data_IF_573188059180
#
_entry.id   IF_573188059180
#
_cell.length_a   1.000
_cell.length_b   1.000
_cell.length_c   1.000
_cell.angle_alpha   90.00
_cell.angle_beta   90.00
_cell.angle_gamma   90.00
#
_symmetry.space_group_name_H-M   'P 1'
#
loop_
_entity.id
_entity.type
_entity.pdbx_description
1 polymer ?
#
# COMPACT_ATOMS: atom_id res chain seq x y z
N UNK A 1 -54.76 36.79 -54.10
CA UNK A 1 -54.07 37.41 -52.82
C UNK A 1 -54.98 37.31 -51.35
N UNK A 2 -54.33 36.38 -50.76
CA UNK A 2 -55.16 36.20 -49.45
C UNK A 2 -53.69 35.67 -48.55
N UNK A 3 -53.01 36.42 -47.75
CA UNK A 3 -51.76 36.57 -46.84
C UNK A 3 -52.78 35.98 -45.38
N UNK A 4 -51.98 34.82 -45.14
CA UNK A 4 -52.20 33.81 -43.79
C UNK A 4 -51.80 34.88 -43.08
N UNK A 5 -51.83 35.32 -41.50
CA UNK A 5 -51.63 35.67 -40.55
C UNK A 5 -50.64 35.56 -39.66
N UNK A 6 -49.39 35.61 -39.18
CA UNK A 6 -48.39 35.24 -38.93
C UNK A 6 -48.99 35.76 -37.27
N UNK A 7 -48.50 34.61 -36.38
CA UNK A 7 -48.70 34.74 -34.94
C UNK A 7 -47.51 34.88 -34.01
N UNK A 8 -47.94 36.18 -33.51
CA UNK A 8 -46.76 36.90 -32.84
C UNK A 8 -46.63 36.48 -31.38
N UNK A 9 -45.96 35.90 -31.03
CA UNK A 9 -45.82 35.53 -29.33
C UNK A 9 -44.83 36.00 -29.11
N UNK A 10 -44.95 37.24 -28.03
CA UNK A 10 -43.65 38.13 -27.19
C UNK A 10 -43.48 36.96 -26.00
N UNK A 11 -42.40 37.28 -25.82
CA UNK A 11 -41.58 37.00 -24.66
C UNK A 11 -41.07 35.66 -24.38
N UNK A 12 -40.67 34.58 -24.79
CA UNK A 12 -39.63 33.80 -24.97
C UNK A 12 -38.18 33.49 -25.58
N UNK A 13 -37.53 34.07 -24.95
CA UNK A 13 -36.16 33.94 -25.30
C UNK A 13 -35.87 33.12 -25.81
N UNK A 14 -35.17 33.61 -27.35
CA UNK A 14 -34.79 32.13 -28.34
C UNK A 14 -33.84 31.46 -27.89
N UNK A 15 -33.94 30.79 -27.54
CA UNK A 15 -32.98 29.27 -27.77
C UNK A 15 -33.49 28.58 -29.20
N UNK A 16 -32.71 28.93 -29.82
CA UNK A 16 -32.86 28.08 -31.46
C UNK A 16 -32.34 26.68 -31.40
N UNK A 17 -33.64 25.84 -30.73
CA UNK A 17 -33.86 25.03 -31.26
C UNK A 17 -34.68 24.18 -32.53
N UNK A 18 -33.17 24.08 -33.39
CA UNK A 18 -33.56 23.64 -35.08
C UNK A 18 -34.30 22.26 -34.64
N UNK A 19 -35.53 22.13 -34.89
CA UNK A 19 -36.69 21.48 -35.13
C UNK A 19 -36.70 20.31 -35.51
N UNK A 20 -35.33 19.86 -36.36
CA UNK A 20 -34.88 19.28 -37.26
C UNK A 20 -34.78 17.50 -36.63
N UNK A 21 -35.27 16.75 -36.23
CA UNK A 21 -35.47 15.73 -35.46
C UNK A 21 -34.83 14.58 -35.74
N UNK A 22 -34.40 14.53 -37.20
CA UNK A 22 -33.38 13.61 -37.80
C UNK A 22 -32.05 14.34 -38.45
N UNK A 23 -31.70 15.62 -37.76
CA UNK A 23 -30.22 16.22 -37.66
C UNK A 23 -29.31 14.96 -36.83
N UNK A 24 -27.98 14.29 -37.53
CA UNK A 24 -27.26 13.86 -37.16
C UNK A 24 -26.30 14.65 -35.89
N UNK A 25 -26.43 16.12 -35.67
CA UNK A 25 -25.84 16.81 -35.00
C UNK A 25 -26.62 17.79 -33.64
N UNK A 26 -27.95 17.14 -33.69
CA UNK A 26 -28.33 18.01 -32.68
C UNK A 26 -28.86 16.81 -31.39
N UNK A 27 -27.56 16.86 -30.39
CA UNK A 27 -28.02 15.75 -28.86
C UNK A 27 -29.34 16.62 -28.38
N UNK A 28 -29.68 15.62 -27.72
CA UNK A 28 -31.10 15.71 -26.97
C UNK A 28 -30.39 16.46 -25.85
N UNK A 29 -31.59 17.40 -25.46
CA UNK A 29 -31.14 18.16 -23.76
C UNK A 29 -30.83 17.00 -22.78
N UNK A 30 -31.36 16.01 -23.09
CA UNK A 30 -31.18 15.23 -22.13
C UNK A 30 -29.27 14.64 -21.83
N UNK A 31 -29.31 14.31 -23.29
CA UNK A 31 -27.97 13.60 -23.59
C UNK A 31 -27.28 14.63 -23.19
N UNK A 32 -26.95 16.32 -23.40
CA UNK A 32 -26.14 17.46 -23.06
C UNK A 32 -26.35 17.61 -21.74
N UNK A 33 -27.26 16.99 -20.83
CA UNK A 33 -27.05 16.70 -19.40
C UNK A 33 -26.37 15.67 -18.93
N UNK A 34 -26.24 15.23 -19.46
CA UNK A 34 -25.87 13.50 -19.05
C UNK A 34 -24.19 13.50 -19.39
N UNK A 35 -23.59 14.00 -20.58
CA UNK A 35 -22.38 14.70 -21.38
C UNK A 35 -21.44 15.83 -20.38
N UNK A 36 -22.59 16.83 -19.63
CA UNK A 36 -21.96 17.64 -19.07
C UNK A 36 -21.65 16.82 -17.35
N UNK A 37 -22.53 16.11 -16.94
CA UNK A 37 -22.45 15.07 -15.48
C UNK A 37 -21.15 14.48 -15.86
N UNK A 38 -21.17 13.58 -16.87
CA UNK A 38 -19.63 12.90 -17.29
C UNK A 38 -18.63 13.85 -17.09
N UNK A 39 -18.25 15.11 -17.71
CA UNK A 39 -17.49 15.88 -17.77
C UNK A 39 -16.85 16.57 -16.48
N UNK A 40 -18.46 16.72 -15.68
CA UNK A 40 -18.14 17.40 -14.37
C UNK A 40 -17.39 16.10 -13.41
N UNK A 41 -17.90 14.73 -13.23
CA UNK A 41 -17.25 13.12 -12.98
C UNK A 41 -15.66 13.21 -13.19
N UNK A 42 -15.62 13.65 -14.57
CA UNK A 42 -14.16 13.03 -14.92
C UNK A 42 -13.20 14.27 -14.47
N UNK A 43 -14.24 15.89 -14.21
CA UNK A 43 -12.99 16.80 -13.40
C UNK A 43 -12.54 16.59 -12.05
N UNK A 44 -13.72 16.02 -11.69
CA UNK A 44 -13.73 15.63 -10.27
C UNK A 44 -12.90 14.30 -9.76
N UNK A 45 -11.76 14.67 -9.54
CA UNK A 45 -10.52 13.59 -8.88
C UNK A 45 -10.65 13.50 -7.61
N UNK A 46 -10.33 12.10 -7.23
CA UNK A 46 -10.64 12.30 -5.51
C UNK A 46 -9.33 11.88 -5.18
N UNK A 47 -8.82 12.43 -4.43
CA UNK A 47 -7.52 12.70 -3.91
C UNK A 47 -7.17 11.44 -2.99
N UNK A 48 -6.10 10.89 -2.94
CA UNK A 48 -6.01 10.06 -1.82
C UNK A 48 -5.06 10.76 -0.94
N UNK A 49 -5.48 10.40 0.35
CA UNK A 49 -4.77 11.06 1.91
C UNK A 49 -2.87 11.51 1.56
N UNK A 50 -2.42 10.35 1.46
CA UNK A 50 -1.14 10.36 0.65
C UNK A 50 -0.91 10.10 -0.58
N UNK A 51 0.48 10.15 -1.75
CA UNK A 51 0.91 10.23 -2.16
C UNK A 51 1.53 8.84 -2.44
N UNK A 52 1.25 8.15 -3.61
CA UNK A 52 1.96 6.77 -3.82
C UNK A 52 2.57 6.43 -4.83
N UNK A 53 3.74 5.91 -4.79
CA UNK A 53 4.91 6.18 -5.47
C UNK A 53 5.33 4.03 -5.80
N UNK A 54 4.80 3.63 -7.15
CA UNK A 54 5.00 2.28 -7.49
C UNK A 54 6.60 1.70 -8.17
N UNK A 55 7.10 0.82 -7.27
CA UNK A 55 8.35 0.39 -7.50
C UNK A 55 8.33 -1.09 -7.76
N UNK A 56 9.53 -1.62 -8.79
CA UNK A 56 9.57 -2.59 -9.32
C UNK A 56 11.15 -3.42 -8.96
N UNK A 57 11.11 -4.63 -9.08
CA UNK A 57 12.94 -5.38 -7.95
C UNK A 57 13.16 -6.38 -9.11
N UNK A 58 13.75 -6.25 -9.80
CA UNK A 58 14.20 -7.30 -10.66
C UNK A 58 15.53 -7.86 -10.27
N UNK A 59 15.32 -9.05 -9.70
CA UNK A 59 16.62 -9.75 -8.95
C UNK A 59 17.36 -11.04 -10.05
N UNK A 60 18.43 -10.00 -10.54
CA UNK A 60 19.74 -10.77 -11.00
C UNK A 60 19.43 -12.39 -11.52
N UNK A 61 19.36 -13.09 -12.60
CA UNK A 61 19.75 -14.37 -13.12
C UNK A 61 20.75 -14.93 -11.90
N UNK A 62 20.84 -16.27 -11.84
CA UNK A 62 21.67 -17.00 -10.57
C UNK A 62 22.95 -16.80 -11.37
N UNK A 63 23.31 -17.04 -12.26
CA UNK A 63 24.83 -16.37 -13.14
C UNK A 63 25.60 -15.17 -12.52
N UNK A 64 24.76 -14.00 -12.78
CA UNK A 64 25.01 -12.91 -11.80
C UNK A 64 25.15 -13.31 -10.35
N UNK A 65 24.55 -13.48 -9.42
CA UNK A 65 24.66 -13.85 -8.03
C UNK A 65 25.70 -14.46 -7.59
N UNK A 66 26.29 -15.43 -8.53
CA UNK A 66 27.50 -16.23 -8.17
C UNK A 66 29.04 -15.28 -7.97
N UNK A 67 28.69 -14.41 -8.20
CA UNK A 67 29.74 -13.45 -8.36
C UNK A 67 30.74 -13.57 -9.31
N UNK A 68 30.42 -14.01 -10.55
CA UNK A 68 31.26 -13.67 -11.36
C UNK A 68 31.04 -12.61 -11.59
N UNK A 69 32.18 -11.47 -11.98
CA UNK A 69 32.35 -10.44 -13.12
C UNK A 69 31.80 -10.62 -13.98
N UNK A 70 30.92 -9.66 -14.65
CA UNK A 70 30.61 -9.29 -16.36
C UNK A 70 31.80 -9.32 -16.99
N UNK A 71 32.11 -9.22 -17.98
CA UNK A 71 33.68 -9.18 -19.05
C UNK A 71 33.97 -6.86 -18.34
N UNK A 72 33.09 -6.59 -17.85
CA UNK A 72 33.52 -5.03 -17.36
C UNK A 72 33.61 -4.87 -15.76
N UNK A 73 33.91 -5.74 -14.98
CA UNK A 73 34.12 -5.92 -13.55
C UNK A 73 33.12 -5.41 -12.32
N UNK A 74 32.03 -4.88 -13.11
CA UNK A 74 30.78 -4.43 -12.48
C UNK A 74 30.05 -5.37 -11.28
N UNK A 75 30.51 -4.79 -10.44
CA UNK A 75 29.28 -5.54 -9.62
C UNK A 75 27.84 -5.01 -9.32
N UNK A 76 27.32 -6.34 -9.75
CA UNK A 76 25.74 -6.08 -9.95
C UNK A 76 24.52 -5.95 -8.54
N UNK A 77 23.74 -4.78 -8.76
CA UNK A 77 23.14 -4.36 -7.73
C UNK A 77 21.46 -4.48 -7.62
N UNK A 78 20.81 -4.90 -7.34
CA UNK A 78 19.52 -4.61 -7.16
C UNK A 78 18.68 -3.78 -8.04
N UNK A 79 18.14 -3.78 -9.27
CA UNK A 79 17.91 -2.28 -9.54
C UNK A 79 16.39 -1.97 -9.18
N UNK A 80 16.08 -1.35 -8.23
CA UNK A 80 14.59 -1.19 -7.70
C UNK A 80 14.64 0.24 -8.78
N UNK A 81 13.53 0.14 -9.40
CA UNK A 81 12.90 1.29 -10.77
C UNK A 81 11.76 1.38 -10.30
N UNK A 82 11.23 3.12 -10.24
CA UNK A 82 10.29 3.61 -9.96
C UNK A 82 9.45 3.71 -11.31
N UNK A 83 8.21 3.25 -11.47
CA UNK A 83 7.37 2.54 -12.57
C UNK A 83 6.44 3.51 -12.39
N UNK A 84 6.11 4.21 -13.68
CA UNK A 84 5.01 5.39 -13.92
C UNK A 84 5.41 6.83 -13.23
N UNK A 85 3.89 7.89 -13.13
CA UNK A 85 4.13 8.74 -12.28
C UNK A 85 3.64 8.16 -11.22
N UNK A 86 3.75 9.68 -10.33
CA UNK A 86 3.25 9.34 -8.55
C UNK A 86 1.74 9.16 -8.98
N UNK A 87 1.05 7.94 -8.11
CA UNK A 87 -0.24 8.18 -7.37
C UNK A 87 -0.68 9.35 -6.70
N UNK A 88 -1.40 10.24 -7.18
CA UNK A 88 -2.25 11.81 -6.48
C UNK A 88 -3.62 11.21 -6.15
N UNK A 89 -4.11 10.12 -6.88
CA UNK A 89 -5.79 10.13 -6.59
C UNK A 89 -6.29 8.72 -6.98
N UNK A 90 -7.31 8.49 -6.92
CA UNK A 90 -8.54 7.21 -7.07
C UNK A 90 -7.98 6.85 -8.78
N UNK A 91 -8.37 7.48 -9.09
CA UNK A 91 -7.90 7.81 -10.82
C UNK A 91 -6.50 6.79 -11.20
N UNK A 92 -5.66 7.28 -10.84
CA UNK A 92 -4.53 7.07 -11.08
C UNK A 92 -3.95 5.88 -10.58
N UNK A 93 -4.72 5.30 -9.61
CA UNK A 93 -4.69 4.08 -8.65
C UNK A 93 -5.28 3.39 -9.82
N UNK A 94 -6.48 3.07 -10.18
CA UNK A 94 -7.17 2.45 -10.93
C UNK A 94 -6.47 2.20 -12.95
N UNK A 95 -6.07 3.52 -12.61
CA UNK A 95 -5.08 2.96 -14.26
C UNK A 95 -3.86 2.54 -13.66
N UNK A 96 -3.06 2.55 -12.86
CA UNK A 96 -1.78 1.39 -12.77
C UNK A 96 -2.51 0.39 -12.44
N UNK A 97 -3.12 -0.11 -11.58
CA UNK A 97 -3.93 -0.99 -10.86
C UNK A 97 -4.26 -1.85 -12.77
N UNK A 98 -5.11 -1.40 -13.49
CA UNK A 98 -5.87 -2.58 -14.69
C UNK A 98 -4.82 -2.92 -15.31
N UNK A 99 -3.71 -1.74 -15.59
CA UNK A 99 -2.67 -2.00 -16.61
C UNK A 99 -1.36 -2.53 -15.99
N UNK A 100 -1.22 -3.36 -14.86
CA UNK A 100 0.03 -4.24 -13.94
C UNK A 100 -0.48 -5.42 -14.86
N UNK A 101 0.07 -6.34 -15.29
CA UNK A 101 -0.10 -7.56 -15.47
C UNK A 101 0.95 -8.24 -14.26
N UNK A 102 0.62 -8.40 -13.19
CA UNK A 102 0.69 -9.33 -12.18
C UNK A 102 0.84 -10.70 -12.28
N UNK A 103 -0.10 -11.09 -12.94
CA UNK A 103 0.63 -12.18 -13.10
C UNK A 103 1.69 -12.90 -14.42
N UNK A 104 2.36 -11.51 -14.95
CA UNK A 104 3.38 -11.84 -15.79
C UNK A 104 4.85 -11.58 -14.87
N UNK A 105 4.66 -10.88 -13.68
CA UNK A 105 5.92 -11.23 -13.19
C UNK A 105 6.46 -12.29 -12.51
N UNK A 106 7.58 -12.61 -12.60
CA UNK A 106 8.45 -13.87 -12.80
C UNK A 106 9.14 -14.08 -11.42
N UNK A 107 9.37 -15.08 -11.13
CA UNK A 107 10.18 -15.64 -9.86
C UNK A 107 10.89 -14.83 -9.62
N UNK A 108 10.99 -14.53 -8.08
CA UNK A 108 12.15 -13.78 -7.68
C UNK A 108 12.17 -12.23 -7.88
N UNK A 109 11.02 -11.93 -8.97
CA UNK A 109 10.81 -10.57 -8.71
C UNK A 109 9.44 -10.05 -7.98
N UNK A 110 9.89 -8.64 -8.09
CA UNK A 110 8.66 -8.08 -6.89
C UNK A 110 8.27 -6.97 -7.17
N UNK A 111 7.16 -6.08 -6.89
CA UNK A 111 6.11 -5.17 -7.13
C UNK A 111 6.02 -4.58 -5.62
N UNK A 112 6.07 -3.31 -5.38
CA UNK A 112 5.98 -2.40 -4.60
C UNK A 112 5.01 -1.09 -4.75
N UNK A 113 4.18 -0.71 -3.92
CA UNK A 113 3.64 0.32 -3.72
C UNK A 113 3.53 1.14 -2.07
N UNK A 114 4.25 1.86 -2.41
CA UNK A 114 5.34 2.69 -1.39
C UNK A 114 4.32 4.44 -1.35
N UNK A 115 4.37 4.40 0.25
CA UNK A 115 4.19 5.82 0.44
C UNK A 115 4.85 6.92 -0.29
N UNK A 116 4.89 7.99 -0.51
CA UNK A 116 5.44 9.31 -1.36
C UNK A 116 6.91 9.21 -0.19
N UNK A 117 8.08 9.49 -0.66
CA UNK A 117 9.36 9.45 0.28
C UNK A 117 9.75 8.44 0.85
N UNK A 118 9.05 7.15 1.12
CA UNK A 118 9.37 5.54 1.22
C UNK A 118 10.03 5.16 0.16
N UNK A 119 11.46 4.14 0.28
CA UNK A 119 11.51 3.10 -0.62
C UNK A 119 11.50 1.85 -0.02
N UNK A 120 10.95 0.69 -0.37
CA UNK A 120 11.18 -0.36 -0.23
C UNK A 120 12.52 -0.83 -0.12
N UNK A 121 13.11 -0.61 0.71
CA UNK A 121 14.47 -0.72 1.45
C UNK A 121 14.60 -0.99 2.78
N UNK A 122 15.22 -2.25 3.18
CA UNK A 122 15.14 -1.74 5.03
C UNK A 122 16.28 -0.87 5.37
N UNK A 123 17.40 -0.98 4.48
CA UNK A 123 18.52 0.39 5.05
C UNK A 123 17.91 1.53 4.59
N UNK A 124 16.89 2.19 4.11
CA UNK A 124 16.65 3.33 4.19
C UNK A 124 16.41 3.75 5.40
N UNK A 125 16.50 5.01 5.93
CA UNK A 125 16.61 5.69 6.96
C UNK A 125 15.35 5.51 7.49
N UNK A 126 14.32 6.01 6.59
CA UNK A 126 12.85 6.04 7.39
C UNK A 126 12.13 4.46 7.20
N UNK A 127 12.78 3.41 7.02
CA UNK A 127 12.21 1.68 7.37
C UNK A 127 13.35 1.26 8.27
N UNK A 128 14.37 1.99 8.52
CA UNK A 128 15.20 0.48 9.49
C UNK A 128 15.02 0.28 11.05
N UNK A 129 14.13 1.07 11.38
CA UNK A 129 13.50 0.71 12.55
C UNK A 129 11.95 -0.05 13.16
N UNK A 130 12.08 -0.34 11.64
CA UNK A 130 10.18 -1.18 10.99
C UNK A 130 10.72 -2.19 11.07
N UNK A 131 9.28 -2.63 10.50
CA UNK A 131 8.92 -4.36 10.10
C UNK A 131 8.01 -4.09 9.13
N UNK A 132 7.89 -5.86 8.62
CA UNK A 132 6.77 -6.04 8.26
C UNK A 132 5.87 -7.28 8.45
N UNK A 133 4.74 -7.99 8.31
CA UNK A 133 3.85 -8.64 7.95
C UNK A 133 4.14 -8.84 6.67
N UNK A 134 4.29 -10.82 6.65
CA UNK A 134 4.19 -11.39 5.55
C UNK A 134 3.51 -12.27 5.35
N UNK A 135 2.23 -12.18 4.04
CA UNK A 135 1.60 -12.97 4.36
C UNK A 135 1.61 -13.88 2.87
N UNK A 136 1.88 -15.38 2.64
CA UNK A 136 1.49 -16.58 1.80
C UNK A 136 0.52 -16.69 0.99
N UNK A 137 0.29 -16.26 0.35
CA UNK A 137 -0.85 -16.65 -0.56
C UNK A 137 -0.68 -17.56 -1.30
N UNK A 138 -1.63 -18.18 -1.86
CA UNK A 138 -1.55 -19.17 -3.11
C UNK A 138 -1.30 -18.40 -4.42
N UNK A 139 -0.63 -18.89 -5.55
CA UNK A 139 -0.50 -18.16 -6.73
C UNK A 139 -1.82 -17.54 -7.64
N UNK A 140 -2.94 -18.63 -7.36
CA UNK A 140 -3.66 -18.49 -7.88
C UNK A 140 -4.90 -17.02 -7.19
N UNK A 141 -5.03 -16.84 -5.90
CA UNK A 141 -5.83 -16.06 -5.28
C UNK A 141 -4.65 -14.95 -4.96
N UNK A 142 -3.28 -14.84 -5.35
CA UNK A 142 -2.29 -13.56 -5.11
C UNK A 142 -2.52 -12.45 -5.38
N UNK A 143 -2.97 -12.28 -6.93
CA UNK A 143 -3.25 -10.96 -7.29
C UNK A 143 -4.52 -10.47 -6.55
N UNK A 144 -5.78 -11.41 -6.08
CA UNK A 144 -6.56 -10.84 -6.04
C UNK A 144 -6.27 -10.28 -4.32
N UNK A 145 -5.64 -11.09 -3.35
CA UNK A 145 -4.90 -10.53 -2.27
C UNK A 145 -4.79 -9.57 -2.16
N UNK A 146 -3.39 -9.34 -3.24
CA UNK A 146 -2.44 -8.40 -3.48
C UNK A 146 -3.58 -7.00 -3.77
N UNK A 147 -4.51 -6.56 -4.47
CA UNK A 147 -5.49 -5.54 -4.71
C UNK A 147 -6.08 -5.59 -4.00
N UNK A 148 -6.39 -6.40 -2.73
CA UNK A 148 -7.64 -5.85 -1.59
C UNK A 148 -6.49 -4.85 -0.71
N UNK A 149 -5.46 -5.96 -0.47
CA UNK A 149 -4.00 -5.40 0.41
C UNK A 149 -3.62 -3.89 -0.47
N UNK A 150 -3.51 -3.75 -1.55
CA UNK A 150 -3.35 -1.77 -1.98
C UNK A 150 -4.45 -1.13 -1.38
N UNK A 151 -5.73 -1.76 -1.80
CA UNK A 151 -6.85 -0.99 -1.36
C UNK A 151 -6.94 -0.37 -0.06
N UNK A 152 -6.66 -1.34 0.78
CA UNK A 152 -6.45 -1.41 2.31
C UNK A 152 -5.57 -0.25 2.65
N UNK A 153 -4.25 -0.09 1.93
CA UNK A 153 -3.31 1.19 1.98
C UNK A 153 -3.69 2.80 1.39
N UNK A 154 -4.37 2.08 0.35
CA UNK A 154 -4.70 3.73 -0.60
C UNK A 154 -6.17 4.06 0.12
N UNK A 155 -6.68 3.32 0.86
CA UNK A 155 -8.01 3.65 1.09
C UNK A 155 -7.68 3.91 2.66
N UNK A 156 -6.31 4.13 3.62
CA UNK A 156 -5.90 4.74 5.04
C UNK A 156 -6.57 3.72 5.89
N UNK A 157 -7.15 2.46 5.19
CA UNK A 157 -7.58 1.50 6.60
C UNK A 157 -6.34 0.61 7.01
N UNK A 158 -5.24 0.86 6.80
CA UNK A 158 -3.88 0.11 7.22
C UNK A 158 -3.41 1.47 8.22
N UNK A 159 -3.32 2.71 7.93
CA UNK A 159 -2.62 3.95 8.27
C UNK A 159 -3.91 3.62 9.77
N UNK A 160 -5.35 3.50 10.33
CA UNK A 160 -6.04 3.97 10.67
C UNK A 160 -5.51 2.66 11.87
N UNK A 161 -5.60 1.65 11.49
CA UNK A 161 -5.22 0.30 12.40
C UNK A 161 -3.86 0.10 13.08
N UNK A 162 -3.28 1.36 13.50
CA UNK A 162 -1.85 1.57 13.67
C UNK A 162 -1.80 2.89 14.60
N UNK A 163 -1.07 2.90 15.59
CA UNK A 163 -0.77 4.16 16.58
C UNK A 163 -0.60 4.84 15.74
N UNK A 164 -0.84 6.48 16.38
CA UNK A 164 -0.22 7.76 15.58
C UNK A 164 1.18 7.92 15.18
N UNK A 165 1.71 7.86 16.44
CA UNK A 165 2.95 7.97 16.70
C UNK A 165 3.97 6.77 14.96
N UNK A 166 3.60 5.97 14.99
CA UNK A 166 3.52 4.74 13.51
C UNK A 166 3.04 5.33 12.15
N UNK A 167 4.01 4.82 11.13
CA UNK A 167 3.16 4.82 10.15
C UNK A 167 3.22 4.01 9.22
N UNK A 168 2.46 3.53 8.07
CA UNK A 168 2.47 2.82 6.86
C UNK A 168 3.36 3.53 6.03
N UNK A 169 4.57 2.30 5.56
CA UNK A 169 5.31 2.88 4.64
C UNK A 169 5.17 2.35 3.46
N UNK A 170 4.70 1.48 3.18
CA UNK A 170 4.20 0.60 1.49
C UNK A 170 4.10 -0.38 2.00
N UNK A 171 3.35 -1.22 0.72
CA UNK A 171 3.04 -2.82 0.52
C UNK A 171 3.75 -3.58 -0.61
N UNK A 172 3.92 -4.68 -0.45
CA UNK A 172 4.95 -5.64 -1.47
C UNK A 172 3.93 -6.46 -2.08
N UNK A 173 4.04 -7.49 -3.44
CA UNK A 173 3.95 -8.49 -3.53
C UNK A 173 5.21 -9.07 -4.49
N UNK A 174 5.67 -10.06 -3.64
CA UNK A 174 7.13 -10.74 -4.05
C UNK A 174 6.48 -12.35 -4.74
N UNK A 175 6.90 -12.99 -6.61
CA UNK A 175 6.87 -13.67 -6.39
C UNK A 175 7.97 -14.54 -6.15
N UNK A 176 7.68 -15.92 -5.62
CA UNK A 176 8.08 -17.09 -4.90
C UNK A 176 7.60 -18.48 -6.11
N UNK A 177 7.92 -19.63 -5.35
CA UNK A 177 7.97 -20.95 -6.84
C UNK A 177 6.78 -21.04 -7.07
N UNK A 178 6.09 -21.22 -5.26
CA UNK A 178 4.71 -21.99 -5.44
C UNK A 178 3.74 -20.99 -4.89
N UNK A 179 4.17 -19.63 -4.39
CA UNK A 179 3.23 -18.52 -3.68
C UNK A 179 3.61 -17.13 -4.24
N UNK A 180 3.15 -16.52 -3.87
CA UNK A 180 3.06 -14.92 -3.63
C UNK A 180 3.25 -14.66 -2.22
N UNK A 181 4.75 -13.71 -1.57
CA UNK A 181 4.41 -13.09 -0.88
C UNK A 181 4.20 -11.73 -0.49
N UNK A 182 3.09 -11.26 -0.01
CA UNK A 182 2.11 -10.58 0.19
C UNK A 182 2.75 -9.27 1.49
N UNK A 183 3.04 -8.28 1.81
CA UNK A 183 3.98 -8.12 2.48
C UNK A 183 3.57 -6.44 2.46
N UNK A 184 3.57 -5.92 4.02
CA UNK A 184 2.68 -4.52 4.56
C UNK A 184 3.66 -4.08 5.55
N UNK A 185 4.68 -2.86 5.26
CA UNK A 185 5.76 -2.74 5.87
C UNK A 185 5.09 -1.51 6.73
N UNK A 186 5.42 -0.91 8.18
CA UNK A 186 5.63 0.15 8.77
C UNK A 186 7.12 0.67 9.46
N UNK A 187 7.05 1.40 9.64
CA UNK A 187 8.07 2.85 10.54
C UNK A 187 8.88 2.36 11.83
N UNK A 188 7.99 1.77 12.72
CA UNK A 188 8.45 1.24 14.04
C UNK A 188 7.93 -0.08 14.74
N UNK A 189 8.74 -1.17 14.56
CA UNK A 189 8.66 -2.86 15.35
C UNK A 189 8.76 -2.79 16.64
N UNK A 190 9.04 -0.93 17.35
CA UNK A 190 8.57 -1.58 18.81
C UNK A 190 7.37 -1.43 19.18
N UNK A 191 6.38 -0.89 18.11
CA UNK A 191 4.90 -0.86 18.45
C UNK A 191 4.01 -1.93 18.24
N UNK A 192 3.98 -2.86 19.33
CA UNK A 192 3.31 -3.94 19.72
C UNK A 192 1.97 -3.61 19.09
N UNK A 193 0.86 -2.73 19.45
CA UNK A 193 -0.43 -2.20 18.99
C UNK A 193 -0.54 -2.27 17.84
N UNK A 194 0.18 -1.38 16.98
CA UNK A 194 0.91 -1.15 15.46
C UNK A 194 0.88 -2.74 14.61
N UNK A 195 1.76 -3.68 15.30
CA UNK A 195 2.01 -5.10 14.82
C UNK A 195 0.62 -5.52 15.11
N UNK A 196 0.12 -5.89 15.99
CA UNK A 196 -1.27 -6.90 15.64
C UNK A 196 -2.27 -5.65 15.03
N UNK A 197 -2.73 -4.29 15.07
CA UNK A 197 -3.68 -3.84 14.26
C UNK A 197 -3.55 -3.75 12.90
N UNK A 198 -2.24 -4.37 12.09
CA UNK A 198 -2.06 -4.16 11.33
C UNK A 198 -2.55 -5.55 10.50
N UNK A 199 -2.19 -6.75 11.64
CA UNK A 199 -3.00 -7.96 11.01
C UNK A 199 -4.62 -8.39 11.46
N UNK A 200 -4.99 -7.81 12.40
CA UNK A 200 -6.58 -7.21 12.44
C UNK A 200 -7.11 -7.02 11.73
N UNK A 201 -6.40 -5.97 11.17
CA UNK A 201 -7.05 -5.42 9.91
C UNK A 201 -6.96 -5.78 8.45
N UNK A 202 -6.28 -6.56 8.50
CA UNK A 202 -6.28 -7.85 7.49
C UNK A 202 -7.08 -8.64 7.52
N UNK A 203 -7.26 -9.67 8.87
CA UNK A 203 -8.02 -10.76 8.85
C UNK A 203 -9.65 -10.19 9.23
N UNK A 204 -9.95 -9.00 9.67
CA UNK A 204 -11.14 -8.26 9.13
C UNK A 204 -12.01 -7.70 8.23
N UNK A 205 -11.01 -7.32 6.98
CA UNK A 205 -11.57 -6.63 6.14
C UNK A 205 -11.15 -7.43 4.84
N UNK A 206 -10.30 -8.65 4.70
CA UNK A 206 -10.45 -9.60 3.54
C UNK A 206 -11.94 -10.02 3.60
N UNK A 207 -12.24 -10.88 2.24
CA UNK A 207 -13.37 -11.97 2.05
C UNK A 207 -12.67 -12.98 2.64
N UNK A 208 -14.01 -14.01 2.79
CA UNK A 208 -13.52 -15.28 3.96
C UNK A 208 -12.26 -15.99 2.72
N UNK A 209 -13.14 -16.59 1.70
CA UNK A 209 -12.14 -17.02 0.89
C UNK A 209 -10.71 -16.49 0.66
N UNK A 210 -10.05 -15.58 0.80
CA UNK A 210 -8.81 -14.70 0.79
C UNK A 210 -8.21 -14.33 2.29
N UNK A 211 -8.67 -15.06 3.18
CA UNK A 211 -8.43 -15.39 4.99
C UNK A 211 -7.59 -15.57 4.84
N UNK A 212 -6.24 -15.33 5.23
CA UNK A 212 -4.66 -16.17 5.40
C UNK A 212 -4.90 -17.38 6.78
N UNK A 213 -4.39 -18.53 6.56
CA UNK A 213 -4.44 -19.59 7.43
C UNK A 213 -3.58 -18.77 8.44
N UNK A 214 -3.43 -19.01 9.97
CA UNK A 214 -2.27 -19.02 10.92
C UNK A 214 -0.98 -19.36 10.48
N UNK A 215 -0.64 -20.18 9.86
CA UNK A 215 1.03 -20.59 9.31
C UNK A 215 1.08 -20.25 7.83
N UNK A 216 0.29 -19.57 7.61
CA UNK A 216 0.35 -18.63 6.29
C UNK A 216 1.04 -16.97 6.07
N UNK A 217 1.11 -16.55 7.44
CA UNK A 217 2.08 -15.34 7.63
C UNK A 217 2.66 -15.03 9.17
N UNK A 218 3.81 -14.33 8.79
CA UNK A 218 4.74 -14.04 10.23
C UNK A 218 5.31 -12.54 9.74
N UNK A 219 5.51 -12.15 10.91
CA UNK A 219 6.46 -10.61 11.31
C UNK A 219 7.68 -11.23 11.40
N UNK A 220 8.25 -9.72 10.53
CA UNK A 220 10.20 -9.62 10.73
C UNK A 220 10.07 -7.82 10.80
N UNK A 221 10.95 -8.09 11.90
CA UNK A 221 11.93 -6.90 11.84
C UNK A 221 12.90 -6.41 10.57
N UNK A 222 12.98 -5.17 9.93
CA UNK A 222 14.13 -4.84 9.10
C UNK A 222 15.18 -5.81 9.14
N UNK A 223 15.67 -5.14 10.45
CA UNK A 223 17.13 -5.34 10.84
C UNK A 223 16.83 -7.03 11.17
N UNK A 224 16.37 -8.05 10.93
CA UNK A 224 16.48 -9.30 11.48
C UNK A 224 16.76 -10.26 10.09
N UNK A 225 16.45 -9.40 8.94
CA UNK A 225 16.29 -9.85 7.12
C UNK A 225 17.69 -10.60 7.23
N UNK A 226 18.16 -11.54 6.63
CA UNK A 226 19.53 -11.82 6.33
C UNK A 226 20.28 -11.33 5.41
N UNK A 227 19.21 -10.52 4.50
CA UNK A 227 20.58 -9.67 3.64
C UNK A 227 20.60 -8.20 4.15
N UNK A 228 20.02 -8.02 5.92
CA UNK A 228 19.63 -6.50 6.17
C UNK A 228 21.34 -5.97 6.15
N UNK A 229 21.66 -4.35 5.76
CA UNK A 229 23.22 -3.93 5.75
C UNK A 229 23.01 -3.03 6.10
N UNK A 230 23.28 -2.66 7.44
CA UNK A 230 22.99 -1.37 8.31
C UNK A 230 24.34 -0.41 7.72
N UNK A 231 23.57 0.69 7.12
CA UNK A 231 24.50 1.44 6.56
C UNK A 231 25.63 2.39 7.95
N UNK A 232 26.60 2.58 7.82
CA UNK A 232 27.48 2.93 9.16
C UNK A 232 27.13 4.31 9.12
N UNK A 233 26.19 5.27 8.84
CA UNK A 233 25.93 6.10 9.38
C UNK A 233 24.57 6.04 10.30
N UNK A 234 24.23 5.19 10.15
CA UNK A 234 22.92 4.80 10.39
C UNK A 234 23.10 3.82 11.70
N UNK A 235 23.93 3.44 11.85
CA UNK A 235 24.52 2.61 13.29
C UNK A 235 23.87 2.61 14.57
N UNK A 236 23.99 4.30 14.89
CA UNK A 236 23.71 4.67 15.66
C UNK A 236 22.49 4.72 16.29
N UNK A 237 21.51 5.12 15.61
CA UNK A 237 20.40 5.23 15.35
C UNK A 237 18.92 3.00 15.50
N UNK A 238 20.29 2.45 15.43
CA UNK A 238 19.73 0.85 15.56
C UNK A 238 20.43 0.76 17.11
N UNK A 239 21.69 1.13 17.16
CA UNK A 239 22.10 0.79 18.85
C UNK A 239 21.38 1.33 20.02
N UNK A 240 20.73 2.43 19.56
CA UNK A 240 19.84 3.28 20.21
C UNK A 240 18.04 2.65 20.25
N UNK A 241 17.89 1.96 19.62
CA UNK A 241 16.83 1.56 19.17
C UNK A 241 16.48 -0.07 19.83
N UNK A 242 18.03 -1.07 20.55
CA UNK A 242 18.46 -1.75 20.44
C UNK A 242 18.22 -1.56 22.17
N UNK A 243 18.68 -0.49 22.31
CA UNK A 243 18.69 0.04 24.08
C UNK A 243 17.72 0.28 24.54
N UNK A 244 16.95 0.87 23.75
CA UNK A 244 15.35 0.80 24.13
C UNK A 244 14.70 -0.17 24.04
N UNK A 245 14.31 -1.03 23.10
CA UNK A 245 13.97 -2.31 23.15
C UNK A 245 14.22 -3.29 24.45
N UNK A 246 15.75 -3.32 24.67
CA UNK A 246 16.49 -3.71 25.96
C UNK A 246 15.79 -3.60 27.11
N UNK A 247 15.50 -1.83 27.00
CA UNK A 247 14.52 -1.03 28.73
C UNK A 247 13.56 -1.44 28.74
N UNK A 248 12.71 -2.17 27.68
CA UNK A 248 11.84 -1.92 27.69
C UNK A 248 10.95 -3.66 28.38
N UNK A 249 12.01 -4.54 27.65
CA UNK A 249 12.23 -5.98 27.95
C UNK A 249 12.06 -6.35 29.35
N UNK A 250 13.00 -5.43 30.06
CA UNK A 250 13.60 -5.64 31.24
C UNK A 250 12.23 -4.61 31.96
N UNK A 251 11.82 -4.17 31.97
CA UNK A 251 10.70 -3.29 32.54
C UNK A 251 9.74 -4.75 32.54
N UNK A 252 9.03 -5.13 31.14
CA UNK A 252 7.94 -5.98 31.20
C UNK A 252 8.06 -7.04 32.06
N UNK A 253 9.83 -7.53 32.18
CA UNK A 253 10.03 -8.79 33.47
C UNK A 253 9.95 -8.33 34.67
N UNK A 254 10.28 -7.11 35.02
CA UNK A 254 10.36 -6.54 36.15
C UNK A 254 8.74 -6.88 36.72
N UNK A 255 8.06 -6.16 35.97
CA UNK A 255 6.79 -5.85 35.88
C UNK A 255 5.76 -7.90 36.07
N UNK A 256 6.52 -8.12 35.70
CA UNK A 256 5.84 -9.60 35.77
C UNK A 256 6.27 -10.79 36.62
N UNK A 257 7.31 -10.47 37.85
CA UNK A 257 7.59 -10.66 38.97
C UNK A 257 6.88 -10.63 39.82
N UNK A 258 6.16 -11.69 40.38
CA UNK A 258 5.57 -12.35 41.61
C UNK A 258 5.99 -10.94 42.76
N UNK A 259 4.80 -10.12 43.57
CA UNK A 259 5.11 -9.56 44.45
C UNK A 259 5.14 -10.87 45.43
N UNK A 260 6.33 -10.99 46.53
CA UNK A 260 6.00 -12.13 47.75
C UNK A 260 5.37 -10.97 48.41
N UNK A 261 4.26 -11.33 48.81
CA UNK A 261 3.64 -10.47 50.17
C UNK A 261 4.29 -11.60 51.30
N UNK A 262 5.15 -10.91 51.96
CA UNK A 262 5.11 -11.08 53.49
C UNK A 262 4.77 -11.11 54.09
N UNK A 263 3.36 -11.73 54.63
CA UNK A 263 2.66 -12.42 55.17
C UNK A 263 3.31 -12.05 57.06
N UNK A 264 2.74 -11.19 57.48
CA UNK A 264 3.44 -10.91 58.70
C UNK A 264 3.24 -11.64 59.87
N UNK A 265 3.86 -12.21 60.82
CA UNK A 265 3.83 -13.44 61.85
C UNK A 265 2.48 -12.88 61.97
N UNK A 266 1.45 -13.84 62.47
CA UNK A 266 0.17 -14.10 63.34
C UNK A 266 0.70 -14.28 65.24
N UNK A 267 0.77 -13.00 65.79
CA UNK A 267 1.25 -13.24 66.97
C UNK A 267 0.08 -13.94 67.56
N UNK A 268 0.50 -15.20 68.30
CA UNK A 268 -0.01 -16.15 69.38
C UNK A 268 -0.39 -15.16 70.79
N UNK A 269 -1.45 -15.06 71.30
CA UNK A 269 -1.59 -14.79 72.52
C UNK A 269 -2.18 -15.75 73.33
#
# INVERSE_FOLDING_TARGET
MASKPSLFTRGLSSLSQSSDPNSPSVSSPAEQRDDAKRNLFRSMRLPTQHYWNVYFDRQAPKDAAAGKPGPDGAVYHAQLEQLGAQIENVQDFWRYNNNTPVDQIKMRESIYLFKAGFKPIWEDRRNINGGSWTFRVPKATGPDFWTRVQLLAIGEKLEESIVKTDQICGVGLSVRFNSHLISIWHRDSSQQASIDGILQCVLEDLPAELRPKADNYFYKKHSDHAGFKAPPELQAVLDSQKARDAAAAAAKAKAAAPQIVEVPPSGEQ
#
